data_IF_184721775367
#
_entry.id   IF_184721775367
#
_cell.length_a   1.000
_cell.length_b   1.000
_cell.length_c   1.000
_cell.angle_alpha   90.00
_cell.angle_beta   90.00
_cell.angle_gamma   90.00
#
_symmetry.space_group_name_H-M   'P 1'
#
loop_
_entity.id
_entity.type
_entity.pdbx_description
1 polymer ?
#
# COMPACT_ATOMS: atom_id res chain seq x y z
N UNK A 1 50.15 20.16 22.06
CA UNK A 1 49.99 19.11 22.79
C UNK A 1 49.18 18.85 23.71
N UNK A 2 48.30 18.08 23.37
CA UNK A 2 47.16 17.30 24.21
C UNK A 2 46.07 16.85 23.47
N UNK A 3 46.25 15.39 23.04
CA UNK A 3 45.44 14.44 22.68
C UNK A 3 44.22 14.21 23.29
N UNK A 4 43.19 13.96 22.73
CA UNK A 4 42.15 13.51 23.50
C UNK A 4 41.26 12.67 22.66
N UNK A 5 41.89 11.83 23.44
CA UNK A 5 41.38 10.06 22.85
C UNK A 5 40.00 9.83 22.64
N UNK A 6 40.11 8.81 21.66
CA UNK A 6 39.03 7.70 21.10
C UNK A 6 38.29 7.04 22.40
N UNK A 7 37.07 7.37 22.52
CA UNK A 7 36.19 6.57 23.28
C UNK A 7 34.85 6.51 22.66
N UNK A 8 34.84 4.95 21.85
CA UNK A 8 33.23 4.68 22.32
C UNK A 8 32.17 5.27 22.21
N UNK A 9 31.29 4.24 20.96
CA UNK A 9 29.61 3.89 21.33
C UNK A 9 29.43 3.56 19.77
N UNK A 10 30.18 1.94 20.05
CA UNK A 10 29.59 0.92 18.82
C UNK A 10 27.73 0.80 19.31
N UNK A 11 27.06 1.70 19.00
CA UNK A 11 25.51 1.20 18.66
C UNK A 11 25.34 0.12 17.50
N UNK A 12 24.62 -1.22 17.96
CA UNK A 12 24.31 -2.30 17.43
C UNK A 12 23.15 -2.16 16.96
N UNK A 13 22.19 -1.97 16.17
CA UNK A 13 21.19 -2.29 15.25
C UNK A 13 21.00 -2.96 14.07
N UNK A 14 20.88 -4.60 13.74
CA UNK A 14 20.87 -5.28 12.93
C UNK A 14 19.32 -4.92 12.73
N UNK A 15 19.21 -4.19 11.61
CA UNK A 15 17.71 -3.96 10.70
C UNK A 15 17.67 -3.75 9.36
N UNK A 16 17.12 -4.83 8.28
CA UNK A 16 17.39 -4.24 7.17
C UNK A 16 16.04 -3.00 7.06
N UNK A 17 17.09 -1.74 6.80
CA UNK A 17 16.39 -0.65 6.40
C UNK A 17 16.34 -0.86 4.83
N UNK A 18 14.58 -1.15 5.04
CA UNK A 18 14.00 -0.75 3.40
C UNK A 18 13.84 0.91 3.55
N UNK A 19 14.34 1.43 3.60
CA UNK A 19 14.06 3.04 3.43
C UNK A 19 13.83 3.41 1.83
N UNK A 20 12.71 2.40 1.10
CA UNK A 20 12.31 3.29 0.16
C UNK A 20 11.54 4.41 0.30
N UNK A 21 12.36 5.60 0.14
CA UNK A 21 11.96 6.91 0.19
C UNK A 21 11.39 6.94 -0.88
N UNK A 22 10.69 6.93 -1.16
CA UNK A 22 9.87 7.38 -2.34
C UNK A 22 9.08 8.29 -2.42
N UNK A 23 9.57 9.27 -2.17
CA UNK A 23 8.57 10.50 -2.33
C UNK A 23 7.81 10.78 -3.49
N UNK A 24 6.67 9.85 -3.46
CA UNK A 24 5.54 10.00 -4.88
C UNK A 24 4.90 11.67 -4.61
N UNK A 25 5.88 12.68 -4.96
CA UNK A 25 5.36 13.89 -5.57
C UNK A 25 3.79 13.68 -6.17
N UNK A 26 2.88 14.08 -5.40
CA UNK A 26 1.75 14.17 -5.90
C UNK A 26 1.34 15.24 -6.99
N UNK A 27 2.23 14.97 -8.02
CA UNK A 27 1.88 15.48 -9.58
C UNK A 27 0.35 14.84 -10.22
N UNK A 28 -0.46 15.53 -10.40
CA UNK A 28 -1.89 15.43 -10.63
C UNK A 28 -2.02 14.57 -12.00
N UNK A 29 -2.17 13.33 -11.46
CA UNK A 29 -2.28 12.25 -12.60
C UNK A 29 -3.69 11.53 -12.06
N UNK A 30 -4.32 10.93 -12.99
CA UNK A 30 -5.72 10.00 -12.99
C UNK A 30 -5.94 9.82 -11.38
N UNK A 31 -7.00 9.47 -10.91
CA UNK A 31 -7.22 9.13 -9.52
C UNK A 31 -7.04 7.51 -9.50
N UNK A 32 -6.70 6.90 -10.21
CA UNK A 32 -6.61 5.52 -9.69
C UNK A 32 -4.72 5.26 -10.31
N UNK A 33 -4.16 6.43 -10.06
CA UNK A 33 -2.74 6.50 -10.65
C UNK A 33 -1.80 5.96 -9.13
N UNK A 34 -2.22 6.05 -8.18
CA UNK A 34 -1.82 5.56 -6.99
C UNK A 34 -2.08 4.36 -6.49
N UNK A 35 -3.03 4.09 -7.27
CA UNK A 35 -3.85 2.57 -7.15
C UNK A 35 -3.07 1.76 -7.92
N UNK A 36 -2.59 2.21 -9.09
CA UNK A 36 -2.03 1.64 -10.13
C UNK A 36 -0.69 1.23 -9.71
N UNK A 37 0.02 2.66 -9.50
CA UNK A 37 1.31 2.54 -8.85
C UNK A 37 1.76 2.34 -7.68
N UNK A 38 1.04 1.47 -6.84
CA UNK A 38 1.08 1.23 -5.42
C UNK A 38 2.20 -0.13 -5.46
N UNK A 39 2.73 0.26 -4.58
CA UNK A 39 4.41 -0.72 -3.88
C UNK A 39 3.21 -1.58 -2.66
N UNK A 40 2.50 -1.40 -2.34
CA UNK A 40 1.60 -1.55 -1.02
C UNK A 40 1.47 -3.63 -0.91
N UNK A 41 1.89 -4.43 0.00
CA UNK A 41 1.83 -5.80 0.04
C UNK A 41 0.30 -6.12 0.17
N UNK A 42 -0.48 -7.36 0.00
CA UNK A 42 -1.42 -7.46 0.63
C UNK A 42 -1.36 -7.08 2.37
N UNK A 43 -0.40 -7.89 3.29
CA UNK A 43 -0.34 -7.74 4.68
C UNK A 43 -0.77 -6.27 5.16
N UNK A 44 -0.01 -5.13 4.31
CA UNK A 44 0.05 -3.62 4.79
C UNK A 44 -1.23 -2.96 4.08
N UNK A 45 -1.75 -3.77 2.71
CA UNK A 45 -3.39 -3.26 2.43
C UNK A 45 -4.16 -3.56 3.65
N UNK A 46 -4.44 -5.37 3.87
CA UNK A 46 -5.17 -5.84 5.67
C UNK A 46 -5.25 -4.52 6.29
N UNK A 47 -3.88 -4.44 6.65
CA UNK A 47 -3.12 -3.56 7.96
C UNK A 47 -4.27 -2.28 7.67
N UNK A 48 -4.13 -1.38 6.88
CA UNK A 48 -4.40 -0.41 6.46
C UNK A 48 -6.07 -0.28 6.36
N UNK A 49 -6.64 -1.03 5.58
CA UNK A 49 -8.50 -1.42 5.50
C UNK A 49 -9.00 -1.80 7.17
N UNK A 50 -8.59 -2.45 7.82
CA UNK A 50 -8.55 -2.50 8.68
C UNK A 50 -8.15 -1.25 10.06
N UNK A 51 -7.44 -0.63 10.19
CA UNK A 51 -7.36 0.40 10.55
C UNK A 51 -8.68 1.69 10.07
N UNK A 52 -8.60 1.71 9.17
CA UNK A 52 -9.42 3.20 8.27
C UNK A 52 -10.98 2.86 8.05
N UNK A 53 -10.94 1.69 7.71
CA UNK A 53 -12.45 0.92 7.54
C UNK A 53 -12.91 -0.65 8.05
N UNK A 54 -13.01 -1.03 9.04
CA UNK A 54 -12.80 -2.46 9.90
C UNK A 54 -14.41 -2.58 9.35
N UNK A 55 -15.45 -1.88 8.64
CA UNK A 55 -16.50 -2.46 8.15
C UNK A 55 -16.02 -3.48 7.01
N UNK A 56 -15.48 -2.90 6.04
CA UNK A 56 -14.87 -2.99 4.85
C UNK A 56 -14.04 -4.04 4.47
N UNK A 57 -13.39 -3.90 5.92
CA UNK A 57 -12.06 -5.24 6.05
C UNK A 57 -13.00 -6.58 6.30
N UNK A 58 -14.30 -6.54 6.87
CA UNK A 58 -14.83 -7.77 7.55
C UNK A 58 -15.52 -8.25 6.16
N UNK A 59 -16.08 -7.35 5.40
CA UNK A 59 -16.88 -7.95 4.27
C UNK A 59 -15.87 -8.55 3.25
N UNK A 60 -14.79 -8.10 3.21
CA UNK A 60 -13.50 -8.87 2.63
C UNK A 60 -12.82 -9.82 2.76
N UNK A 61 -12.79 -9.66 4.33
CA UNK A 61 -12.39 -11.18 4.95
C UNK A 61 -13.20 -12.37 4.53
N UNK A 62 -14.50 -12.02 4.98
CA UNK A 62 -15.54 -13.14 4.68
C UNK A 62 -15.99 -13.04 2.83
N UNK A 63 -15.28 -12.53 2.12
CA UNK A 63 -15.24 -12.87 0.42
C UNK A 63 -14.24 -13.43 -0.18
N UNK A 64 -13.88 -14.89 -0.32
CA UNK A 64 -12.63 -15.33 -1.07
C UNK A 64 -12.08 -14.82 -1.85
N UNK A 65 -13.30 -14.11 -2.95
CA UNK A 65 -12.96 -13.78 -4.44
C UNK A 65 -12.32 -13.00 -4.46
N UNK A 66 -12.93 -11.43 -3.62
CA UNK A 66 -12.45 -10.37 -3.69
C UNK A 66 -10.85 -10.29 -2.93
N UNK A 67 -10.58 -10.96 -1.76
CA UNK A 67 -9.32 -11.58 -1.16
C UNK A 67 -8.16 -11.97 -2.54
N UNK A 68 -8.75 -13.05 -3.11
CA UNK A 68 -7.89 -13.38 -4.33
C UNK A 68 -7.91 -12.51 -5.69
N UNK A 69 -8.67 -11.31 -5.55
CA UNK A 69 -8.62 -9.96 -6.88
C UNK A 69 -7.67 -9.04 -6.13
N UNK A 70 -7.59 -8.81 -4.96
CA UNK A 70 -6.78 -7.95 -4.26
C UNK A 70 -5.23 -8.42 -4.45
N UNK A 71 -4.86 -9.72 -4.40
CA UNK A 71 -3.94 -10.18 -3.85
C UNK A 71 -3.44 -10.53 -6.01
N UNK A 72 -4.37 -10.78 -6.47
CA UNK A 72 -3.70 -10.79 -8.02
C UNK A 72 -3.42 -9.18 -8.97
N UNK A 73 -4.19 -8.19 -8.11
CA UNK A 73 -3.98 -7.06 -8.52
C UNK A 73 -2.95 -6.72 -7.76
N UNK A 74 -2.35 -6.73 -6.93
CA UNK A 74 -1.09 -5.97 -6.09
C UNK A 74 0.29 -7.15 -6.84
N UNK A 75 -0.24 -8.45 -6.89
CA UNK A 75 0.72 -9.27 -7.66
C UNK A 75 1.44 -8.74 -9.40
N UNK A 76 0.00 -8.38 -9.86
CA UNK A 76 0.06 -7.62 -11.39
C UNK A 76 1.18 -6.28 -11.81
N UNK A 77 1.39 -6.50 -12.83
CA UNK A 77 2.28 -4.97 -13.44
C UNK A 77 1.23 -4.34 -13.29
N UNK A 78 1.54 -2.97 -13.84
CA UNK A 78 0.98 -1.77 -13.41
C UNK A 78 -0.40 -1.35 -14.99
N UNK A 79 0.60 -2.01 -15.83
CA UNK A 79 -0.75 -2.08 -16.97
C UNK A 79 -1.81 -3.22 -16.81
N UNK A 80 -1.54 -4.25 -16.48
CA UNK A 80 -2.59 -5.12 -15.73
C UNK A 80 -3.30 -4.73 -14.61
N UNK A 81 -2.80 -4.14 -13.72
CA UNK A 81 -3.37 -2.98 -12.70
C UNK A 81 -4.33 -2.34 -13.29
N UNK A 82 -4.42 -1.57 -14.12
CA UNK A 82 -5.37 -0.34 -15.10
C UNK A 82 -6.11 -1.12 -15.46
N UNK A 83 -5.91 -2.74 -16.76
CA UNK A 83 -7.22 -3.06 -17.37
C UNK A 83 -8.16 -3.54 -16.15
N UNK A 84 -7.57 -4.12 -14.37
CA UNK A 84 -8.10 -4.76 -13.45
C UNK A 84 -9.23 -3.45 -13.16
N UNK A 85 -8.64 -2.34 -13.27
CA UNK A 85 -9.10 -1.65 -12.05
C UNK A 85 -10.57 -1.04 -13.13
N UNK A 86 -10.09 -0.66 -14.72
CA UNK A 86 -11.38 -0.46 -15.56
C UNK A 86 -12.53 -1.35 -15.54
N UNK A 87 -12.22 -3.34 -15.22
CA UNK A 87 -13.00 -3.55 -15.07
C UNK A 87 -14.22 -3.95 -14.05
N UNK A 88 -13.65 -3.55 -12.70
CA UNK A 88 -14.36 -2.87 -11.35
C UNK A 88 -15.09 -1.62 -11.64
N UNK A 89 -14.67 -1.00 -12.40
CA UNK A 89 -14.99 0.63 -12.49
C UNK A 89 -16.22 0.70 -13.52
N UNK A 90 -16.55 -0.48 -13.87
CA UNK A 90 -17.75 -0.82 -14.83
C UNK A 90 -19.47 -1.04 -13.97
N UNK A 91 -18.59 -1.73 -12.84
CA UNK A 91 -19.30 -2.46 -11.55
C UNK A 91 -20.07 -1.83 -10.88
N UNK A 92 -21.63 -1.23 -10.70
CA UNK A 92 -22.03 -0.54 -9.57
C UNK A 92 -21.62 -0.90 -8.13
N UNK A 93 -21.48 -2.42 -7.68
CA UNK A 93 -21.25 -3.16 -6.98
C UNK A 93 -19.62 -2.23 -6.04
N UNK A 94 -19.08 -2.18 -6.95
CA UNK A 94 -17.44 -1.87 -6.45
C UNK A 94 -17.25 -0.32 -6.36
N UNK A 95 -18.58 0.44 -7.08
CA UNK A 95 -18.63 1.58 -6.63
C UNK A 95 -18.22 1.94 -5.14
N UNK A 96 -18.82 1.70 -4.54
CA UNK A 96 -18.87 1.72 -2.63
C UNK A 96 -17.49 1.89 -2.09
N UNK A 97 -16.04 0.74 -2.77
CA UNK A 97 -15.20 0.56 -2.66
C UNK A 97 -14.18 1.57 -3.06
N UNK A 98 -14.14 2.03 -4.43
CA UNK A 98 -13.50 2.79 -4.31
C UNK A 98 -12.62 4.38 -3.87
N UNK A 99 -13.44 4.65 -2.55
CA UNK A 99 -13.09 5.57 -2.10
C UNK A 99 -11.93 4.85 -0.78
N UNK A 100 -12.17 3.80 -0.40
CA UNK A 100 -11.77 3.25 0.45
C UNK A 100 -10.46 2.55 -0.18
N UNK A 101 -10.27 2.33 -1.35
CA UNK A 101 -9.53 1.54 -1.91
C UNK A 101 -8.25 2.45 -2.33
N UNK A 102 -8.51 4.01 -2.78
CA UNK A 102 -7.84 4.89 -2.68
C UNK A 102 -7.22 5.17 -1.96
N UNK A 103 -8.11 5.59 -0.60
CA UNK A 103 -7.31 5.93 0.69
C UNK A 103 -6.08 4.67 1.01
N UNK A 104 -6.81 3.45 1.34
CA UNK A 104 -5.80 1.94 1.52
C UNK A 104 -4.65 2.38 0.68
N UNK A 105 -4.60 3.10 -0.83
CA UNK A 105 -3.41 2.64 -1.64
C UNK A 105 -2.54 3.80 -1.31
N UNK A 106 -3.40 4.91 -0.72
CA UNK A 106 -2.26 6.30 -0.36
C UNK A 106 -1.55 5.66 1.03
N UNK A 107 -2.08 5.58 2.07
CA UNK A 107 -1.84 5.22 3.62
C UNK A 107 -0.82 3.53 3.53
N UNK A 108 -1.16 2.84 2.94
CA UNK A 108 -0.85 1.46 3.21
C UNK A 108 0.88 1.31 3.60
N UNK A 109 1.58 2.26 2.93
CA UNK A 109 2.48 2.05 3.37
C UNK A 109 3.46 2.37 4.29
N UNK A 110 2.47 3.28 5.20
CA UNK A 110 2.77 3.29 6.99
C UNK A 110 2.23 2.41 7.66
N UNK A 111 1.83 1.14 7.11
CA UNK A 111 1.46 0.01 7.75
C UNK A 111 2.09 -1.22 7.35
#
# INVERSE_FOLDING_TARGET
MMTLSLTKLAAAVGGAAVALSAAAGIASADPLDPIINTTCTYPQVMAALNANDPATAQELNASPFAQNYIRQFLASPPPKRQQMAAQIQGMPAAAKYFNTIQQVAVVCNNY
#
